data_IF_432064155442
#
_entry.id   IF_432064155442
#
_cell.length_a   1.000
_cell.length_b   1.000
_cell.length_c   1.000
_cell.angle_alpha   90.00
_cell.angle_beta   90.00
_cell.angle_gamma   90.00
#
_symmetry.space_group_name_H-M   'P 1'
#
loop_
_entity.id
_entity.type
_entity.pdbx_description
1 polymer ?
#
# COMPACT_ATOMS: atom_id res chain seq x y z
N UNK A 1 26.29 16.62 0.44
CA UNK A 1 25.38 16.87 1.26
C UNK A 1 23.78 16.04 1.30
N UNK A 2 23.29 15.91 1.92
CA UNK A 2 22.14 15.44 1.67
C UNK A 2 21.27 16.46 0.66
N UNK A 3 20.48 16.19 -0.32
CA UNK A 3 19.33 16.69 -0.92
C UNK A 3 18.13 17.18 -0.13
N UNK A 4 17.73 18.32 -0.16
CA UNK A 4 16.93 19.23 0.68
C UNK A 4 15.57 18.27 0.80
N UNK A 5 14.77 18.09 1.81
CA UNK A 5 13.64 17.56 2.11
C UNK A 5 12.56 17.73 0.60
N UNK A 6 12.26 19.14 0.72
CA UNK A 6 10.99 20.23 -0.69
C UNK A 6 11.95 19.35 -1.48
N UNK A 7 12.76 19.20 -1.91
CA UNK A 7 13.15 18.47 -3.50
C UNK A 7 12.57 16.92 -3.63
N UNK A 8 12.56 16.20 -2.62
CA UNK A 8 12.13 15.03 -2.72
C UNK A 8 10.76 15.08 -2.84
N UNK A 9 10.14 15.58 -1.98
CA UNK A 9 8.56 15.90 -1.33
C UNK A 9 8.40 16.75 -3.01
N UNK A 10 8.98 17.37 -4.04
CA UNK A 10 7.85 17.61 -4.90
C UNK A 10 8.06 16.78 -6.24
N UNK A 11 8.94 15.61 -5.89
CA UNK A 11 8.52 14.57 -7.62
C UNK A 11 7.42 13.76 -6.37
N UNK A 12 7.41 13.17 -5.44
CA UNK A 12 6.60 12.47 -4.86
C UNK A 12 4.72 13.45 -5.21
N UNK A 13 4.89 14.20 -4.60
CA UNK A 13 3.66 15.24 -5.01
C UNK A 13 3.26 14.94 -6.48
N UNK A 14 4.16 15.59 -7.14
CA UNK A 14 4.12 15.37 -8.94
C UNK A 14 3.44 13.66 -9.42
N UNK A 15 4.31 12.36 -8.77
CA UNK A 15 3.96 11.15 -8.88
C UNK A 15 2.34 11.46 -8.18
N UNK A 16 1.91 11.63 -6.98
CA UNK A 16 0.06 11.34 -6.09
C UNK A 16 -0.50 12.00 -7.24
N UNK A 17 0.07 13.53 -7.56
CA UNK A 17 -1.08 13.84 -8.51
C UNK A 17 -1.10 13.38 -9.96
N UNK A 18 -0.33 12.43 -10.79
CA UNK A 18 -0.40 11.63 -11.82
C UNK A 18 -1.25 10.42 -11.20
N UNK A 19 -1.33 10.21 -10.37
CA UNK A 19 -2.00 8.19 -9.51
C UNK A 19 -3.29 8.89 -9.38
N UNK A 20 -3.54 9.87 -8.67
CA UNK A 20 -5.38 10.38 -7.56
C UNK A 20 -5.61 11.25 -8.76
N UNK A 21 -5.30 11.87 -10.32
CA UNK A 21 -6.07 12.36 -11.59
C UNK A 21 -6.05 11.21 -12.53
N UNK A 22 -6.24 10.15 -12.12
CA UNK A 22 -6.32 8.73 -13.34
C UNK A 22 -5.65 9.02 -14.47
N UNK A 23 -4.40 9.49 -14.41
CA UNK A 23 -3.75 9.78 -15.47
C UNK A 23 -3.05 8.29 -16.29
N UNK A 24 -2.65 8.79 -17.81
CA UNK A 24 -2.67 7.49 -18.73
C UNK A 24 -1.23 7.18 -18.15
N UNK A 25 -0.87 5.84 -18.33
CA UNK A 25 0.63 4.69 -17.87
C UNK A 25 1.24 6.23 -18.85
N UNK A 26 1.65 6.59 -19.57
CA UNK A 26 2.61 7.09 -20.40
C UNK A 26 2.96 8.84 -19.40
N UNK A 27 1.58 9.15 -18.87
CA UNK A 27 1.76 10.56 -18.20
C UNK A 27 2.90 10.08 -17.05
N UNK A 28 2.05 8.91 -16.15
CA UNK A 28 2.73 8.49 -15.13
C UNK A 28 3.77 7.80 -15.12
N UNK A 29 4.75 6.95 -16.23
CA UNK A 29 5.98 6.58 -16.66
C UNK A 29 7.01 7.95 -16.84
N UNK A 30 6.42 9.01 -16.90
CA UNK A 30 7.24 10.86 -17.18
C UNK A 30 7.76 10.81 -15.71
N UNK A 31 7.34 10.24 -14.73
CA UNK A 31 8.15 10.46 -13.42
C UNK A 31 9.31 9.37 -12.90
N UNK A 32 8.98 8.34 -13.54
CA UNK A 32 9.75 7.16 -13.60
C UNK A 32 11.44 7.25 -14.27
N UNK A 33 12.33 6.89 -13.70
CA UNK A 33 13.83 7.20 -14.16
C UNK A 33 14.09 6.43 -15.65
N UNK A 34 14.80 6.94 -16.81
CA UNK A 34 14.93 5.93 -18.06
C UNK A 34 16.07 5.39 -17.61
N UNK A 35 17.21 5.99 -16.79
CA UNK A 35 18.46 5.14 -16.41
C UNK A 35 18.96 6.02 -14.89
N UNK A 36 19.07 4.93 -13.62
CA UNK A 36 19.16 3.84 -14.00
C UNK A 36 17.62 3.33 -14.09
N UNK A 37 17.70 2.34 -14.61
CA UNK A 37 16.61 1.49 -15.27
C UNK A 37 15.41 1.23 -13.45
N UNK A 38 14.47 1.54 -13.63
CA UNK A 38 13.38 1.76 -12.70
C UNK A 38 13.00 0.30 -12.29
N UNK A 39 12.24 0.20 -10.92
CA UNK A 39 11.81 -1.13 -10.78
C UNK A 39 10.16 -0.78 -9.77
N UNK A 40 9.51 -1.48 -10.07
CA UNK A 40 8.31 -2.01 -9.07
C UNK A 40 8.22 -3.25 -9.03
N UNK A 41 7.66 -2.89 -8.04
CA UNK A 41 6.82 -4.27 -6.70
C UNK A 41 5.82 -3.72 -5.91
N UNK A 42 5.35 -4.73 -6.31
CA UNK A 42 3.41 -5.00 -5.36
C UNK A 42 3.28 -6.21 -4.44
N UNK A 43 4.20 -5.84 -3.24
CA UNK A 43 4.20 -6.75 -2.08
C UNK A 43 2.79 -8.19 -2.23
N UNK A 44 2.56 -9.30 -2.54
CA UNK A 44 2.22 -10.23 -2.11
C UNK A 44 2.53 -11.46 -2.25
N UNK A 45 1.68 -12.37 -1.76
CA UNK A 45 2.08 -13.94 -1.79
C UNK A 45 2.00 -13.97 -4.02
N UNK A 46 2.87 -14.80 -4.32
CA UNK A 46 3.13 -15.17 -5.57
C UNK A 46 1.46 -16.31 -5.73
N UNK A 47 1.33 -16.44 -4.93
CA UNK A 47 -0.38 -17.62 -5.00
C UNK A 47 -1.30 -17.40 -5.21
N UNK A 48 -1.19 -16.03 -5.54
CA UNK A 48 -2.29 -15.05 -5.85
C UNK A 48 -2.36 -14.67 -7.45
N UNK A 49 -0.97 -14.25 -8.35
CA UNK A 49 -0.56 -13.95 -9.66
C UNK A 49 -1.50 -14.91 -10.61
N UNK A 50 -1.76 -15.71 -10.37
CA UNK A 50 -2.96 -16.36 -12.08
C UNK A 50 -4.59 -15.51 -11.83
N UNK A 51 -4.54 -14.86 -10.56
CA UNK A 51 -5.53 -14.05 -10.33
C UNK A 51 -5.21 -12.24 -10.51
N UNK A 52 -4.26 -12.23 -9.89
CA UNK A 52 -3.48 -11.07 -9.70
C UNK A 52 -2.27 -10.98 -10.30
N UNK A 53 -2.28 -10.75 -11.77
CA UNK A 53 -0.84 -10.49 -12.36
C UNK A 53 0.06 -9.87 -12.03
N UNK A 54 0.00 -8.82 -11.70
CA UNK A 54 1.00 -7.74 -10.58
C UNK A 54 1.45 -7.87 -9.44
N UNK A 55 0.98 -8.82 -8.60
CA UNK A 55 1.13 -8.92 -7.28
C UNK A 55 2.82 -9.77 -7.64
N UNK A 56 3.51 -9.91 -6.59
CA UNK A 56 4.57 -10.63 -5.76
C UNK A 56 5.90 -10.80 -6.98
N UNK A 57 5.50 -9.67 -7.59
CA UNK A 57 7.35 -9.86 -8.81
C UNK A 57 7.68 -8.46 -8.85
N UNK A 58 9.10 -8.16 -9.72
CA UNK A 58 9.35 -7.45 -10.20
C UNK A 58 9.14 -7.01 -10.94
N UNK A 59 8.44 -5.57 -11.92
CA UNK A 59 9.02 -5.43 -13.25
C UNK A 59 10.19 -4.14 -13.26
N UNK A 60 11.28 -4.70 -14.14
CA UNK A 60 12.01 -3.31 -14.34
C UNK A 60 12.71 -3.57 -15.74
N UNK A 61 13.02 -2.17 -15.46
CA UNK A 61 12.83 -1.18 -16.26
C UNK A 61 11.49 -0.54 -17.11
N UNK A 62 11.42 0.89 -17.60
CA UNK A 62 10.58 1.75 -17.44
C UNK A 62 9.33 0.76 -18.93
N UNK A 63 9.59 -0.15 -19.60
CA UNK A 63 8.80 -0.80 -20.09
C UNK A 63 7.72 -1.96 -19.22
N UNK A 64 8.59 -2.91 -18.51
CA UNK A 64 7.98 -3.65 -17.63
C UNK A 64 7.12 -2.99 -16.39
N UNK A 65 7.29 -1.41 -16.07
CA UNK A 65 6.71 -0.61 -14.87
C UNK A 65 5.52 -0.21 -15.47
N UNK A 66 5.75 -0.10 -16.99
CA UNK A 66 4.35 0.51 -17.73
C UNK A 66 3.19 -1.26 -17.61
N UNK A 67 4.03 -2.10 -17.72
CA UNK A 67 3.16 -3.33 -17.77
C UNK A 67 2.45 -3.29 -16.49
N UNK A 68 2.77 -3.22 -15.10
CA UNK A 68 2.57 -2.86 -14.27
C UNK A 68 1.49 -1.89 -13.71
N UNK A 69 1.44 -0.86 -14.57
CA UNK A 69 0.50 -0.33 -14.21
C UNK A 69 -0.42 -0.54 -15.50
N UNK A 70 -0.53 -1.03 -16.51
CA UNK A 70 -1.45 -1.71 -17.50
C UNK A 70 -2.10 -2.65 -16.95
N UNK A 71 -1.57 -3.69 -16.35
CA UNK A 71 -2.16 -5.19 -15.18
C UNK A 71 -2.96 -4.52 -14.07
N UNK A 72 -2.35 -3.44 -13.46
CA UNK A 72 -3.06 -2.56 -12.43
C UNK A 72 -4.47 -2.11 -12.71
N UNK A 73 -4.11 -1.38 -13.70
CA UNK A 73 -5.70 -0.93 -14.49
C UNK A 73 -6.69 -2.04 -15.30
N UNK A 74 -6.00 -2.94 -15.57
CA UNK A 74 -6.71 -4.06 -16.11
C UNK A 74 -7.57 -4.70 -15.00
N UNK A 75 -6.98 -4.78 -14.26
CA UNK A 75 -7.62 -5.56 -12.75
C UNK A 75 -8.96 -5.02 -12.03
N UNK A 76 -8.38 -3.82 -11.56
CA UNK A 76 -8.90 -2.89 -10.75
C UNK A 76 -9.19 -1.48 -11.28
N UNK A 77 -10.37 -0.69 -10.51
CA UNK A 77 -10.43 0.74 -10.51
C UNK A 77 -10.58 1.18 -9.37
N UNK A 78 -9.75 1.98 -9.30
CA UNK A 78 -9.27 3.17 -8.05
C UNK A 78 -9.47 4.56 -7.86
N UNK A 79 -10.45 4.47 -6.96
CA UNK A 79 -11.29 5.75 -6.84
C UNK A 79 -11.07 6.53 -5.16
N UNK A 80 -11.27 7.50 -5.19
CA UNK A 80 -11.24 8.38 -3.69
C UNK A 80 -9.59 8.26 -3.49
N UNK A 81 -8.73 7.77 -4.40
CA UNK A 81 -7.19 7.94 -3.46
C UNK A 81 -6.94 9.37 -3.22
N UNK A 82 -6.52 9.37 -2.00
CA UNK A 82 -5.76 10.34 -0.95
C UNK A 82 -4.18 9.69 -0.49
N UNK A 83 -3.82 10.55 0.25
CA UNK A 83 -2.73 10.50 1.34
C UNK A 83 -2.55 11.22 2.08
N UNK A 84 -2.07 10.79 3.46
CA UNK A 84 -1.60 11.20 4.95
C UNK A 84 -0.93 12.56 4.25
N UNK A 85 -1.18 13.74 5.40
CA UNK A 85 -0.04 14.95 5.25
C UNK A 85 1.38 14.57 5.23
N UNK A 86 2.04 15.50 4.63
CA UNK A 86 3.57 15.35 4.44
C UNK A 86 4.39 15.48 5.80
N UNK A 87 3.85 15.73 6.47
CA UNK A 87 4.47 16.14 7.76
C UNK A 87 4.42 14.51 8.76
N UNK A 88 3.34 13.55 8.47
CA UNK A 88 3.45 11.96 8.77
C UNK A 88 4.43 10.93 7.65
N UNK A 89 5.16 11.52 6.56
CA UNK A 89 5.91 10.89 6.15
C UNK A 89 7.19 10.76 6.46
N UNK A 90 7.66 9.74 6.12
CA UNK A 90 9.18 9.36 6.32
C UNK A 90 9.84 9.39 5.20
N UNK A 91 10.67 10.44 5.70
CA UNK A 91 11.71 11.08 4.89
C UNK A 91 13.06 10.75 5.13
N UNK A 92 14.09 10.11 4.03
CA UNK A 92 15.02 10.03 4.52
C UNK A 92 15.92 10.41 3.13
N UNK A 93 16.76 11.29 3.23
CA UNK A 93 17.45 12.37 2.54
C UNK A 93 19.08 11.91 2.19
N UNK A 94 19.47 11.10 2.57
CA UNK A 94 20.71 10.38 2.35
C UNK A 94 20.21 9.19 1.32
N UNK A 95 19.70 8.46 1.50
CA UNK A 95 19.30 7.72 0.76
C UNK A 95 18.23 7.57 -0.49
N UNK A 96 17.54 8.89 -0.38
CA UNK A 96 16.68 9.51 -1.28
C UNK A 96 15.43 8.71 -1.58
N UNK A 97 14.92 8.14 -0.16
CA UNK A 97 13.49 7.39 -0.09
C UNK A 97 12.28 8.75 1.08
N UNK A 98 11.39 8.01 0.52
CA UNK A 98 10.43 8.45 1.33
C UNK A 98 9.09 7.46 1.47
N UNK A 99 8.99 7.11 1.92
CA UNK A 99 7.80 6.22 3.08
C UNK A 99 6.55 6.82 2.99
N UNK A 100 5.61 6.37 2.86
CA UNK A 100 4.01 7.34 2.57
C UNK A 100 2.67 6.51 2.59
N UNK A 101 1.80 6.76 3.29
CA UNK A 101 0.58 6.09 3.71
C UNK A 101 -0.27 6.54 2.85
N UNK A 102 -1.46 6.14 2.03
CA UNK A 102 -2.38 6.19 1.22
C UNK A 102 -3.89 5.31 1.42
N UNK A 103 -4.63 6.05 1.02
CA UNK A 103 -5.84 5.69 1.32
C UNK A 103 -6.97 5.51 -0.21
N UNK A 104 -7.41 4.25 -0.47
CA UNK A 104 -8.44 4.55 -1.61
C UNK A 104 -9.85 3.41 -1.97
N UNK A 105 -10.57 3.99 -2.48
CA UNK A 105 -11.56 2.64 -2.50
C UNK A 105 -10.45 1.83 -4.20
N UNK A 106 -10.67 0.39 -3.78
CA UNK A 106 -10.21 -0.42 -5.20
C UNK A 106 -11.71 -1.27 -4.97
N UNK A 107 -11.99 -1.44 -6.65
CA UNK A 107 -12.84 -2.31 -7.11
C UNK A 107 -12.35 -3.31 -8.42
N UNK A 108 -12.64 -4.75 -7.69
CA UNK A 108 -12.41 -5.53 -8.55
C UNK A 108 -13.39 -5.54 -9.97
N UNK A 109 -12.47 -5.22 -11.55
CA UNK A 109 -13.41 -5.38 -12.31
C UNK A 109 -14.17 -6.37 -12.83
N UNK A 110 -13.56 -7.55 -12.96
CA UNK A 110 -14.46 -8.84 -13.07
C UNK A 110 -15.57 -8.77 -12.38
N UNK A 111 -15.58 -8.74 -10.80
CA UNK A 111 -16.90 -9.20 -10.11
C UNK A 111 -17.51 -8.07 -9.40
N UNK A 112 -17.22 -6.43 -9.55
CA UNK A 112 -17.56 -5.54 -9.07
C UNK A 112 -17.65 -5.36 -7.64
N UNK A 113 -16.79 -6.08 -7.02
CA UNK A 113 -16.52 -6.17 -5.67
C UNK A 113 -15.75 -5.21 -5.40
N UNK A 114 -15.66 -4.49 -4.40
CA UNK A 114 -15.40 -3.41 -3.49
C UNK A 114 -14.80 -3.33 -2.15
N UNK A 115 -13.69 -2.74 -2.43
CA UNK A 115 -13.03 -2.67 -0.45
C UNK A 115 -12.44 -1.45 -0.54
N UNK A 116 -12.35 -0.67 0.59
CA UNK A 116 -11.50 1.00 1.03
C UNK A 116 -10.42 -0.59 1.43
N UNK A 117 -9.16 0.70 1.06
CA UNK A 117 -8.04 0.48 1.29
C UNK A 117 -7.11 1.28 2.21
N UNK A 118 -6.21 1.09 3.24
CA UNK A 118 -4.68 1.81 3.30
C UNK A 118 -3.74 1.25 2.72
N UNK A 119 -2.91 1.48 2.18
CA UNK A 119 -1.66 0.96 0.97
C UNK A 119 -0.74 1.52 1.79
N UNK A 120 0.61 1.24 1.70
CA UNK A 120 2.34 1.64 2.32
C UNK A 120 2.89 1.45 0.61
N UNK A 121 3.40 3.02 0.17
CA UNK A 121 4.39 3.58 -0.67
C UNK A 121 6.03 3.56 0.17
N UNK A 122 6.80 2.68 -0.41
CA UNK A 122 8.58 2.89 -0.30
C UNK A 122 8.65 3.53 -1.78
N UNK A 123 9.20 5.10 -1.51
CA UNK A 123 9.34 5.68 -2.97
C UNK A 123 10.80 5.40 -2.95
N UNK A 124 11.99 4.83 -3.52
CA UNK A 124 13.52 5.65 -3.55
C UNK A 124 13.71 6.41 -5.32
N UNK A 125 14.07 7.73 -4.84
CA UNK A 125 14.52 8.94 -5.89
C UNK A 125 15.64 8.30 -6.45
N UNK A 126 15.98 9.03 -7.74
CA UNK A 126 17.33 8.67 -8.57
C UNK A 126 17.48 10.68 -9.27
N UNK A 127 18.33 10.90 -9.49
CA UNK A 127 18.25 11.54 -10.84
C UNK A 127 18.69 10.70 -12.21
N UNK A 128 18.12 11.09 -13.27
CA UNK A 128 17.35 10.75 -14.76
C UNK A 128 18.56 10.96 -15.48
N UNK A 129 19.33 9.94 -15.69
CA UNK A 129 21.34 10.10 -16.19
C UNK A 129 21.03 10.08 -17.49
N UNK A 130 19.52 10.31 -18.18
CA UNK A 130 19.64 10.13 -19.97
C UNK A 130 19.40 11.83 -20.61
N UNK A 131 19.24 12.86 -19.34
CA UNK A 131 19.00 13.87 -19.71
C UNK A 131 20.43 14.61 -20.18
N UNK A 132 20.04 15.77 -21.68
CA UNK A 132 21.49 16.16 -21.99
C UNK A 132 21.49 17.25 -20.99
N UNK A 133 21.41 17.55 -19.85
CA UNK A 133 21.54 18.61 -18.99
C UNK A 133 22.06 17.92 -17.56
N UNK A 134 23.02 18.50 -16.93
CA UNK A 134 23.09 18.69 -15.54
C UNK A 134 22.35 18.82 -14.69
N UNK A 135 21.13 18.54 -14.32
CA UNK A 135 20.00 19.68 -13.28
C UNK A 135 20.90 19.93 -11.98
N UNK A 136 20.61 21.22 -11.48
CA UNK A 136 20.79 21.54 -10.53
C UNK A 136 20.39 20.19 -9.22
N UNK A 137 21.28 19.94 -8.43
CA UNK A 137 21.36 19.53 -6.87
C UNK A 137 20.12 19.31 -6.78
N UNK A 138 19.02 18.20 -6.98
CA UNK A 138 17.63 17.86 -6.50
C UNK A 138 16.62 18.30 -7.52
N UNK A 139 17.10 18.81 -8.59
CA UNK A 139 15.70 18.99 -9.67
C UNK A 139 15.70 17.92 -10.07
N UNK A 140 14.50 17.59 -10.79
CA UNK A 140 14.51 16.03 -11.59
C UNK A 140 14.87 15.01 -10.98
N UNK A 141 14.69 14.97 -10.12
CA UNK A 141 14.37 13.47 -8.94
C UNK A 141 12.93 12.75 -9.68
N UNK A 142 13.29 11.19 -10.01
CA UNK A 142 12.51 10.82 -10.31
C UNK A 142 12.46 9.71 -9.90
N UNK A 143 11.37 8.72 -10.22
CA UNK A 143 10.95 7.17 -9.19
C UNK A 143 12.44 6.21 -10.28
N UNK A 144 12.94 5.99 -9.63
CA UNK A 144 14.14 4.75 -9.26
C UNK A 144 13.26 3.52 -8.86
N UNK A 145 12.95 3.69 -7.96
CA UNK A 145 12.41 2.17 -7.14
C UNK A 145 10.75 2.42 -6.23
N UNK A 146 9.72 1.47 -6.87
CA UNK A 146 8.22 2.15 -6.25
C UNK A 146 7.78 0.44 -5.27
N UNK A 147 8.09 0.43 -3.99
CA UNK A 147 7.33 -0.81 -3.84
C UNK A 147 5.87 -0.04 -2.79
N UNK A 148 5.15 -1.19 -3.45
CA UNK A 148 3.92 -1.04 -2.41
C UNK A 148 3.55 -2.32 -1.57
N UNK A 149 2.65 -1.82 -0.64
CA UNK A 149 2.07 -2.79 0.14
C UNK A 149 0.56 -2.86 0.49
N UNK A 150 -0.10 -3.34 0.00
CA UNK A 150 -1.92 -3.21 -0.41
C UNK A 150 -2.65 -4.76 0.41
N UNK A 151 -3.32 -4.85 0.72
CA UNK A 151 -4.22 -5.57 1.22
C UNK A 151 -4.55 -6.64 0.54
N UNK A 152 -3.95 -8.02 -0.37
CA UNK A 152 -3.45 -8.77 -1.10
C UNK A 152 -4.68 -9.76 -0.84
N UNK A 153 -5.75 -10.03 0.15
CA UNK A 153 -6.34 -10.62 1.00
C UNK A 153 -7.50 -9.96 0.52
N UNK A 154 -7.50 -8.95 0.55
CA UNK A 154 -9.40 -8.45 0.32
C UNK A 154 -9.43 -8.39 -1.50
N UNK A 155 -8.12 -8.11 -1.93
CA UNK A 155 -7.97 -7.91 -3.38
C UNK A 155 -7.81 -9.21 -3.94
N UNK A 156 -7.34 -10.59 -3.39
CA UNK A 156 -7.87 -11.71 -3.79
C UNK A 156 -9.51 -12.32 -3.41
N UNK A 157 -10.38 -12.37 -2.82
CA UNK A 157 -11.18 -12.31 -2.44
C UNK A 157 -12.42 -11.32 -3.33
N UNK A 158 -11.99 -10.04 -3.43
CA UNK A 158 -12.94 -9.42 -4.43
C UNK A 158 -12.06 -10.06 -5.85
N UNK A 159 -11.56 -10.41 -6.23
CA UNK A 159 -11.29 -10.82 -7.51
C UNK A 159 -11.97 -12.49 -7.99
N UNK A 160 -12.40 -12.98 -6.58
CA UNK A 160 -13.26 -14.50 -6.70
C UNK A 160 -14.38 -13.81 -6.32
N UNK A 161 -15.05 -13.10 -6.30
CA UNK A 161 -16.35 -12.04 -5.70
C UNK A 161 -17.03 -13.18 -4.21
N UNK A 162 -16.22 -13.37 -3.37
CA UNK A 162 -16.12 -13.97 -2.20
C UNK A 162 -15.89 -13.18 -1.06
N UNK A 163 -15.45 -11.73 -1.15
CA UNK A 163 -15.17 -10.69 -0.33
C UNK A 163 -16.66 -10.33 0.42
N UNK A 164 -18.09 -10.25 -0.32
CA UNK A 164 -19.24 -9.84 0.05
C UNK A 164 -19.86 -11.01 0.85
N UNK A 165 -19.16 -12.18 0.80
CA UNK A 165 -20.38 -13.09 1.68
C UNK A 165 -19.48 -13.56 3.00
N UNK A 166 -18.12 -13.35 2.93
CA UNK A 166 -16.68 -13.19 3.99
C UNK A 166 -17.57 -12.29 4.86
N UNK A 167 -17.42 -10.95 4.22
CA UNK A 167 -18.09 -9.19 5.16
C UNK A 167 -19.58 -9.95 5.66
N UNK A 168 -20.36 -10.90 5.20
CA UNK A 168 -21.69 -11.01 5.44
C UNK A 168 -21.78 -11.96 6.16
N UNK A 169 -21.11 -13.24 6.84
CA UNK A 169 -20.85 -13.91 7.68
C UNK A 169 -20.24 -13.69 8.77
N UNK A 170 -18.94 -12.43 8.62
CA UNK A 170 -18.64 -11.83 10.29
C UNK A 170 -20.14 -10.78 10.27
N UNK A 171 -20.83 -10.19 10.06
CA UNK A 171 -21.86 -9.34 10.29
C UNK A 171 -22.44 -10.05 10.86
N UNK A 172 -23.18 -11.50 10.45
CA UNK A 172 -24.14 -12.38 11.12
C UNK A 172 -23.29 -13.00 12.24
N UNK A 173 -22.28 -13.09 12.78
CA UNK A 173 -21.27 -13.34 13.73
C UNK A 173 -20.91 -12.91 14.80
N UNK A 174 -20.95 -11.59 14.27
CA UNK A 174 -21.27 -10.10 15.40
C UNK A 174 -22.39 -9.84 15.72
N UNK A 175 -23.53 -10.36 14.81
CA UNK A 175 -25.34 -9.98 15.48
C UNK A 175 -25.24 -11.19 16.84
N UNK A 176 -24.84 -12.32 15.91
CA UNK A 176 -24.93 -13.54 17.38
C UNK A 176 -24.02 -13.36 18.29
N UNK A 177 -22.79 -12.73 18.52
CA UNK A 177 -22.08 -12.70 19.50
C UNK A 177 -23.14 -11.87 20.19
N UNK A 178 -23.61 -10.02 19.69
CA UNK A 178 -24.79 -9.30 20.81
C UNK A 178 -25.82 -9.82 21.49
N UNK A 179 -26.24 -10.65 20.42
CA UNK A 179 -27.68 -11.19 21.09
C UNK A 179 -27.39 -12.71 22.12
N UNK A 180 -26.26 -13.11 22.05
CA UNK A 180 -25.63 -14.27 22.73
C UNK A 180 -25.45 -13.38 24.02
N UNK A 181 -25.01 -11.89 24.44
CA UNK A 181 -24.34 -11.39 25.37
C UNK A 181 -25.81 -10.83 25.98
N UNK A 182 -26.83 -10.45 25.34
CA UNK A 182 -28.26 -10.26 25.97
C UNK A 182 -28.86 -11.44 26.42
N UNK A 183 -28.34 -12.64 26.60
CA UNK A 183 -29.15 -13.95 27.00
C UNK A 183 -28.46 -14.31 28.81
N UNK A 184 -27.00 -13.54 28.56
CA UNK A 184 -26.52 -13.29 29.74
C UNK A 184 -26.53 -12.78 31.17
N UNK A 185 -27.00 -12.17 30.58
CA UNK A 185 -27.47 -10.52 31.57
C UNK A 185 -29.07 -11.04 32.76
N UNK A 186 -29.57 -12.21 32.26
CA UNK A 186 -31.17 -12.62 33.00
C UNK A 186 -30.21 -13.98 34.03
N UNK A 187 -29.05 -14.46 33.91
CA UNK A 187 -28.97 -15.66 34.45
C UNK A 187 -28.27 -15.63 35.50
N UNK A 188 -27.26 -14.08 35.85
CA UNK A 188 -26.19 -14.43 36.93
C UNK A 188 -26.56 -13.11 38.01
N UNK A 189 -27.28 -13.14 38.41
CA UNK A 189 -27.41 -12.82 40.07
C UNK A 189 -25.98 -13.25 40.38
N UNK A 190 -24.99 -12.20 41.06
CA UNK A 190 -23.60 -12.76 41.77
C UNK A 190 -22.68 -11.71 41.50
N UNK A 191 -22.25 -10.77 42.94
CA UNK A 191 -21.29 -10.07 42.85
C UNK A 191 -20.33 -10.61 42.48
N UNK A 192 -19.18 -10.67 41.78
CA UNK A 192 -17.82 -11.07 41.93
C UNK A 192 -17.08 -11.32 41.13
N UNK A 193 -16.64 -10.54 39.76
CA UNK A 193 -15.60 -10.53 38.69
C UNK A 193 -14.32 -9.90 39.30
N UNK A 194 -13.32 -10.87 39.47
CA UNK A 194 -11.56 -10.38 39.73
C UNK A 194 -11.43 -9.93 37.69
N UNK A 195 -11.45 -8.81 37.70
CA UNK A 195 -10.30 -8.03 37.19
C UNK A 195 -9.35 -8.13 37.76
N UNK A 196 -7.98 -8.89 37.83
CA UNK A 196 -6.59 -8.51 37.46
C UNK A 196 -5.58 -9.79 36.62
N UNK A 197 -4.70 -9.53 36.25
CA UNK A 197 -3.48 -10.03 35.72
C UNK A 197 -3.69 -11.47 34.74
N UNK A 198 -3.39 -11.59 33.71
CA UNK A 198 -2.83 -12.58 33.23
C UNK A 198 -2.65 -11.99 31.67
N UNK A 199 -1.72 -10.81 31.32
CA UNK A 199 -0.91 -10.56 30.42
C UNK A 199 0.15 -11.69 30.16
N UNK A 200 -0.02 -12.63 29.01
CA UNK A 200 0.97 -14.13 29.05
C UNK A 200 1.95 -13.79 28.73
N UNK A 201 2.59 -14.12 29.72
CA UNK A 201 4.70 -14.13 29.47
C UNK A 201 4.86 -15.10 27.97
N UNK A 202 5.16 -14.10 27.27
CA UNK A 202 5.72 -14.76 25.86
C UNK A 202 6.36 -13.92 24.64
N UNK A 203 7.38 -12.80 25.33
CA UNK A 203 8.40 -12.10 24.73
C UNK A 203 8.95 -12.18 25.30
N UNK A 204 10.51 -12.78 25.20
CA UNK A 204 11.59 -12.88 25.89
C UNK A 204 12.53 -12.30 25.20
N UNK A 205 13.21 -10.78 24.96
CA UNK A 205 14.35 -10.68 24.35
C UNK A 205 15.36 -10.75 25.06
N UNK A 206 16.18 -11.87 25.36
CA UNK A 206 17.58 -11.89 25.78
C UNK A 206 18.57 -11.33 24.52
N UNK A 207 19.15 -10.27 25.14
CA UNK A 207 20.28 -9.52 24.37
C UNK A 207 21.34 -10.52 25.09
N UNK A 208 22.81 -9.42 23.90
CA UNK A 208 23.69 -9.28 24.82
C UNK A 208 24.75 -8.61 23.78
N UNK A 209 24.87 -7.44 23.98
CA UNK A 209 25.80 -6.60 23.36
C UNK A 209 26.75 -6.72 24.56
N UNK A 210 28.36 -7.29 23.76
CA UNK A 210 29.45 -7.11 24.23
C UNK A 210 30.43 -6.19 23.45
#
# INVERSE_FOLDING_TARGET
MPTPRPALLSSIRSLISAFTSNASTPAILAHFTSSPAPLVHEHGSPLFQPFLPFLGRDFIGLQAVGEYFDLLAQYLTISDACFDDEDDWVVDPQILTVCLRGHARFTSKETKESWLETFVWRVVLSEDLTGESEPDAGQGLKVQEYRVWADTGAAFLASRGELKDLESANRGNVRRSVAGAHKVDEVLGGEDYPIKDKLGAGLSFGGSSG
#
